data_IF_699670155844
#
_entry.id   IF_699670155844
#
_cell.length_a   1.000
_cell.length_b   1.000
_cell.length_c   1.000
_cell.angle_alpha   90.00
_cell.angle_beta   90.00
_cell.angle_gamma   90.00
#
_symmetry.space_group_name_H-M   'P 1'
#
loop_
_entity.id
_entity.type
_entity.pdbx_description
1 polymer ?
#
# COMPACT_ATOMS: atom_id res chain seq x y z
N UNK A 1 -2.29 32.24 -2.23
CA UNK A 1 -2.54 30.94 -3.52
C UNK A 1 -3.43 30.59 -2.65
N UNK A 2 -4.53 30.07 -3.93
CA UNK A 2 -5.49 28.65 -3.77
C UNK A 2 -4.74 27.86 -4.28
N UNK A 3 -4.58 26.47 -3.53
CA UNK A 3 -3.73 25.01 -4.35
C UNK A 3 -4.88 24.33 -3.91
N UNK A 4 -5.33 23.55 -5.16
CA UNK A 4 -6.25 22.87 -5.62
C UNK A 4 -6.04 21.28 -5.56
N UNK A 5 -4.79 20.84 -5.80
CA UNK A 5 -3.96 20.16 -6.57
C UNK A 5 -3.43 19.01 -5.35
N UNK A 6 -4.25 18.32 -3.89
CA UNK A 6 -3.82 17.80 -2.99
C UNK A 6 -4.22 15.95 -3.52
N UNK A 7 -4.35 16.08 -4.41
CA UNK A 7 -4.27 14.59 -5.04
C UNK A 7 -2.53 14.39 -5.63
N UNK A 8 -1.70 15.68 -6.08
CA UNK A 8 0.07 15.39 -6.27
C UNK A 8 0.52 15.71 -4.45
N UNK A 9 0.09 16.28 -3.79
CA UNK A 9 0.25 16.67 -2.63
C UNK A 9 -0.15 17.29 -1.24
N UNK A 10 -0.12 17.11 0.25
CA UNK A 10 -1.24 17.94 0.82
C UNK A 10 -0.03 18.70 1.64
N UNK A 11 -0.30 19.64 2.60
CA UNK A 11 -0.22 20.34 3.18
C UNK A 11 0.06 19.49 4.98
N UNK A 12 1.36 19.27 5.32
CA UNK A 12 1.32 18.31 6.27
C UNK A 12 0.55 19.25 7.78
N UNK A 13 0.00 18.70 8.28
CA UNK A 13 -0.95 19.50 9.51
C UNK A 13 0.35 20.06 10.98
N UNK A 14 0.17 21.41 10.86
CA UNK A 14 0.79 21.98 12.23
C UNK A 14 1.12 20.76 13.12
N UNK A 15 0.24 19.97 13.98
CA UNK A 15 0.00 18.89 14.84
C UNK A 15 0.79 17.55 14.60
N UNK A 16 0.96 17.58 13.57
CA UNK A 16 2.01 16.00 13.09
C UNK A 16 3.47 16.65 12.83
N UNK A 17 3.64 17.78 12.48
CA UNK A 17 5.06 18.72 12.02
C UNK A 17 5.36 18.13 13.76
N UNK A 18 4.94 19.00 14.31
CA UNK A 18 4.87 19.18 15.75
C UNK A 18 5.50 17.88 16.80
N UNK A 19 4.68 17.19 16.35
CA UNK A 19 5.11 14.89 16.77
C UNK A 19 5.88 15.01 16.20
N UNK A 20 6.60 14.93 15.02
CA UNK A 20 7.86 15.14 14.13
C UNK A 20 9.13 15.09 14.48
N UNK A 21 8.87 16.62 15.06
CA UNK A 21 10.06 17.45 15.50
C UNK A 21 11.01 16.56 16.06
N UNK A 22 10.32 16.24 18.09
CA UNK A 22 11.87 15.30 18.60
C UNK A 22 12.45 14.65 18.02
N UNK A 23 12.15 13.89 16.64
CA UNK A 23 12.36 12.66 16.70
C UNK A 23 13.53 13.07 15.62
N UNK A 24 13.39 14.37 15.14
CA UNK A 24 15.00 14.43 14.22
C UNK A 24 16.14 15.33 15.14
N UNK A 25 15.92 15.32 16.26
CA UNK A 25 17.19 16.21 17.13
C UNK A 25 17.21 15.21 18.40
N UNK A 26 16.05 14.56 18.99
CA UNK A 26 16.48 14.63 20.54
C UNK A 26 15.83 12.73 19.98
N UNK A 27 14.93 11.89 19.92
CA UNK A 27 14.68 10.42 19.84
C UNK A 27 15.22 10.14 18.49
N UNK A 28 16.21 10.50 18.18
CA UNK A 28 16.91 9.75 16.85
C UNK A 28 17.42 8.52 17.14
N UNK A 29 17.45 7.59 17.99
CA UNK A 29 18.04 6.65 17.82
C UNK A 29 17.04 5.29 17.24
N UNK A 30 18.20 4.79 16.53
CA UNK A 30 17.82 3.69 16.00
C UNK A 30 16.39 2.32 16.73
N UNK A 31 15.68 2.35 16.46
CA UNK A 31 14.86 1.86 17.05
C UNK A 31 14.70 -0.49 17.25
N UNK A 32 15.70 -0.23 16.41
CA UNK A 32 16.08 -2.16 16.07
C UNK A 32 17.23 -2.30 16.76
N UNK A 33 17.89 -1.20 17.68
CA UNK A 33 18.87 -1.78 18.61
C UNK A 33 18.49 -1.68 20.29
N UNK A 34 19.40 -2.37 21.21
CA UNK A 34 18.69 -2.88 22.59
C UNK A 34 19.47 -2.27 23.24
N UNK A 35 20.03 -0.65 23.18
CA UNK A 35 20.34 -0.02 24.24
C UNK A 35 19.11 1.37 24.80
N UNK A 36 19.50 1.89 25.67
CA UNK A 36 18.09 2.49 26.34
C UNK A 36 17.92 3.50 25.41
N UNK A 37 18.93 4.06 24.54
CA UNK A 37 18.98 5.54 23.83
C UNK A 37 17.82 5.28 22.91
N UNK A 38 17.83 4.04 22.20
CA UNK A 38 16.46 4.00 21.45
C UNK A 38 14.93 3.76 21.72
N UNK A 39 15.40 3.42 23.09
CA UNK A 39 13.38 3.28 23.48
C UNK A 39 12.51 4.26 23.15
N UNK A 40 12.90 5.20 23.12
CA UNK A 40 11.43 6.60 22.53
C UNK A 40 11.42 5.86 21.27
N UNK A 41 11.83 5.88 20.43
CA UNK A 41 12.01 5.22 18.66
C UNK A 41 10.98 3.99 18.72
N UNK A 42 11.54 3.28 19.67
CA UNK A 42 11.13 2.03 19.72
C UNK A 42 9.30 2.04 20.11
N UNK A 43 9.13 2.69 21.40
CA UNK A 43 7.82 2.90 21.50
C UNK A 43 7.31 3.77 20.82
N UNK A 44 7.67 5.07 20.23
CA UNK A 44 6.66 5.62 19.35
C UNK A 44 6.24 4.80 18.31
N UNK A 45 6.84 3.75 17.32
CA UNK A 45 6.56 2.96 16.44
C UNK A 45 5.44 2.11 16.84
N UNK A 46 5.88 1.89 18.48
CA UNK A 46 4.62 0.52 18.06
C UNK A 46 3.53 1.00 18.61
N UNK A 47 3.15 2.35 19.19
CA UNK A 47 2.37 3.26 19.30
C UNK A 47 1.72 3.90 18.65
N UNK A 48 2.37 4.07 17.60
CA UNK A 48 1.94 4.53 15.96
C UNK A 48 1.34 2.97 15.22
N UNK A 49 1.86 2.30 15.30
CA UNK A 49 1.27 0.60 14.72
C UNK A 49 0.11 0.14 15.30
N UNK A 50 -0.41 0.34 16.84
CA UNK A 50 -1.49 0.00 17.25
C UNK A 50 -2.75 0.68 16.88
N UNK A 51 -2.33 2.37 17.11
CA UNK A 51 -3.44 3.46 16.44
C UNK A 51 -3.76 3.10 15.46
N UNK A 52 -3.05 2.51 14.18
CA UNK A 52 -3.21 2.26 12.86
C UNK A 52 -4.25 0.87 13.04
N UNK A 53 -3.77 -0.01 13.58
CA UNK A 53 -4.49 -1.54 13.70
C UNK A 53 -5.52 -1.06 14.22
N UNK A 54 -6.04 -0.35 15.18
CA UNK A 54 -7.17 -0.18 16.60
C UNK A 54 -8.18 0.78 15.14
N UNK A 55 -7.58 1.56 14.23
CA UNK A 55 -8.61 2.65 13.46
C UNK A 55 -9.17 1.61 12.11
N UNK A 56 -8.22 0.27 11.98
CA UNK A 56 -8.83 -1.03 10.83
C UNK A 56 -9.45 -1.69 10.87
N UNK A 57 -9.48 -2.04 12.39
CA UNK A 57 -9.77 -3.32 12.92
C UNK A 57 -8.97 -3.89 12.84
N UNK A 58 -7.50 -4.02 12.80
CA UNK A 58 -6.33 -5.33 12.51
C UNK A 58 -5.49 -5.43 13.63
N UNK A 59 -4.75 -6.16 13.47
CA UNK A 59 -3.89 -6.37 14.64
C UNK A 59 -2.48 -5.58 14.44
N UNK A 60 -1.65 -5.50 15.46
CA UNK A 60 -0.84 -4.54 15.18
C UNK A 60 0.56 -5.40 14.32
N UNK A 61 0.57 -6.11 14.53
CA UNK A 61 1.13 -7.36 13.57
C UNK A 61 1.66 -7.72 12.19
N UNK A 62 -0.14 -6.66 12.02
CA UNK A 62 -0.57 -6.85 10.58
C UNK A 62 -0.06 -5.36 9.72
N UNK A 63 0.18 -4.37 10.51
CA UNK A 63 0.47 -3.19 10.07
C UNK A 63 2.79 -3.17 9.76
N UNK A 64 2.69 -2.41 8.69
CA UNK A 64 4.07 -2.44 7.95
C UNK A 64 4.07 -1.12 7.75
N UNK A 65 5.10 -0.04 7.75
CA UNK A 65 5.64 0.99 7.76
C UNK A 65 6.48 0.60 6.66
N UNK A 66 5.92 1.56 5.32
CA UNK A 66 7.24 1.52 3.72
C UNK A 66 7.07 3.11 3.73
N UNK A 67 8.02 3.08 2.54
CA UNK A 67 8.90 4.45 2.48
C UNK A 67 7.81 5.51 1.62
N UNK A 68 6.27 4.93 1.54
CA UNK A 68 5.41 5.60 0.29
C UNK A 68 4.75 4.71 -0.56
N UNK A 69 3.06 5.02 -0.72
CA UNK A 69 2.49 4.39 -1.35
C UNK A 69 2.64 3.10 -2.55
N UNK A 70 3.53 3.69 -3.24
CA UNK A 70 3.90 2.71 -4.72
C UNK A 70 5.24 1.95 -3.92
N UNK A 71 5.52 1.83 -2.70
CA UNK A 71 6.35 0.59 -1.90
C UNK A 71 5.25 -0.30 -1.55
N UNK A 72 4.76 -0.06 -0.85
CA UNK A 72 3.35 -0.90 -0.40
C UNK A 72 2.46 -1.43 -1.55
N UNK A 73 2.26 -0.42 -2.43
CA UNK A 73 1.27 -1.61 -3.97
C UNK A 73 2.29 -2.22 -4.54
N UNK A 74 3.16 -1.98 -4.72
CA UNK A 74 4.73 -3.65 -5.15
C UNK A 74 4.50 -4.20 -4.02
N UNK A 75 5.11 -4.19 -2.99
CA UNK A 75 5.08 -5.11 -2.05
C UNK A 75 3.41 -6.18 -2.05
N UNK A 76 2.65 -5.32 -2.15
CA UNK A 76 1.02 -6.19 -1.85
C UNK A 76 1.33 -7.15 -3.48
N UNK A 77 1.33 -6.81 -4.35
CA UNK A 77 1.10 -6.94 -5.38
C UNK A 77 1.86 -8.27 -5.82
N UNK A 78 3.23 -7.97 -5.68
CA UNK A 78 4.92 -8.97 -5.60
C UNK A 78 4.37 -9.89 -4.70
N UNK A 79 4.44 -9.52 -3.26
CA UNK A 79 4.39 -10.25 -2.72
C UNK A 79 3.25 -11.42 -2.66
N UNK A 80 2.09 -11.03 -3.03
CA UNK A 80 0.82 -12.07 -3.21
C UNK A 80 1.03 -12.79 -4.41
N UNK A 81 1.73 -12.35 -5.32
CA UNK A 81 1.51 -13.24 -7.00
C UNK A 81 2.75 -14.53 -6.32
N UNK A 82 3.92 -13.75 -5.84
CA UNK A 82 4.82 -14.97 -4.93
C UNK A 82 4.03 -16.16 -4.32
N UNK A 83 3.31 -15.58 -3.01
CA UNK A 83 3.11 -16.88 -2.17
C UNK A 83 1.96 -17.58 -3.26
N UNK A 84 1.52 -16.63 -3.80
CA UNK A 84 -0.18 -17.70 -4.14
C UNK A 84 0.12 -18.51 -5.45
N UNK A 85 1.41 -18.08 -6.31
CA UNK A 85 1.64 -18.75 -7.42
C UNK A 85 1.30 -20.10 -8.25
N UNK A 86 1.77 -20.41 -6.80
CA UNK A 86 0.68 -22.29 -6.48
C UNK A 86 -0.89 -22.28 -7.00
N UNK A 87 -1.25 -21.73 -6.62
CA UNK A 87 -3.10 -21.46 -6.77
C UNK A 87 -3.81 -20.82 -8.25
N UNK A 88 -2.35 -20.08 -8.83
CA UNK A 88 -3.02 -19.04 -9.83
C UNK A 88 -1.92 -18.45 -10.47
N UNK A 89 -2.33 -17.47 -11.10
CA UNK A 89 -1.62 -16.32 -11.89
C UNK A 89 -2.17 -15.19 -12.36
N UNK A 90 -3.62 -15.10 -11.74
CA UNK A 90 -4.46 -14.27 -12.34
C UNK A 90 -4.32 -13.08 -11.67
N UNK A 91 -4.05 -11.72 -11.85
CA UNK A 91 -4.25 -10.64 -11.38
C UNK A 91 -5.29 -9.86 -12.38
N UNK A 92 -6.47 -9.37 -11.53
CA UNK A 92 -7.23 -8.28 -11.96
C UNK A 92 -7.03 -6.96 -11.11
N UNK A 93 -7.23 -5.65 -12.29
CA UNK A 93 -7.06 -4.21 -11.74
C UNK A 93 -8.00 -3.66 -12.71
N UNK A 94 -7.81 -2.33 -13.18
CA UNK A 94 -8.26 -1.78 -13.49
C UNK A 94 -7.32 -0.38 -14.22
N UNK A 95 -8.01 -0.16 -15.35
CA UNK A 95 -6.98 0.50 -16.31
C UNK A 95 -6.84 2.23 -15.74
N UNK A 96 -7.39 2.67 -15.26
CA UNK A 96 -7.21 4.25 -14.34
C UNK A 96 -6.60 4.08 -12.67
N UNK A 97 -5.76 2.34 -12.11
CA UNK A 97 -5.09 3.02 -11.32
C UNK A 97 -3.85 3.37 -11.43
N UNK A 98 -3.05 4.17 -10.19
CA UNK A 98 -2.05 4.25 -10.21
C UNK A 98 -0.95 3.88 -10.83
N UNK A 99 0.23 4.48 -11.59
CA UNK A 99 1.31 3.77 -12.42
C UNK A 99 2.16 2.95 -11.43
N UNK A 100 2.05 2.98 -10.23
CA UNK A 100 3.04 1.92 -8.92
C UNK A 100 1.98 0.52 -9.28
N UNK A 101 0.91 0.36 -9.16
CA UNK A 101 -0.09 -0.64 -10.11
C UNK A 101 0.18 -1.43 -11.39
N UNK A 102 -0.26 -0.17 -12.35
CA UNK A 102 0.26 -0.62 -13.50
C UNK A 102 1.05 -1.05 -14.10
N UNK A 103 2.69 -0.72 -13.90
CA UNK A 103 3.76 -0.60 -13.81
C UNK A 103 4.12 -2.05 -13.21
N UNK A 104 3.87 -2.25 -12.27
CA UNK A 104 3.91 -3.81 -11.48
C UNK A 104 2.91 -4.93 -11.96
N UNK A 105 2.25 -4.88 -12.47
CA UNK A 105 1.14 -5.71 -12.91
C UNK A 105 2.19 -5.94 -14.60
N UNK A 106 2.65 -4.37 -14.96
CA UNK A 106 3.55 -4.91 -16.31
C UNK A 106 4.62 -5.66 -16.07
N UNK A 107 5.56 -5.44 -15.07
CA UNK A 107 6.21 -6.32 -14.85
C UNK A 107 6.12 -7.66 -14.58
N UNK A 108 4.66 -7.93 -13.65
CA UNK A 108 4.68 -9.83 -13.26
C UNK A 108 4.37 -9.96 -14.73
N UNK A 109 3.62 -9.00 -15.55
CA UNK A 109 2.97 -9.92 -16.74
C UNK A 109 4.74 -10.46 -17.42
N UNK A 110 5.31 -9.20 -17.82
CA UNK A 110 6.51 -9.67 -18.65
C UNK A 110 7.86 -10.68 -18.17
N UNK A 111 7.89 -10.39 -16.25
CA UNK A 111 9.24 -11.12 -16.02
C UNK A 111 9.09 -12.51 -15.75
N UNK A 112 7.26 -12.48 -15.10
CA UNK A 112 6.90 -13.23 -14.07
C UNK A 112 5.91 -14.48 -14.53
N UNK A 113 5.04 -14.25 -15.76
CA UNK A 113 4.55 -15.32 -16.35
C UNK A 113 2.91 -14.90 -15.54
N UNK A 114 2.63 -13.72 -15.07
CA UNK A 114 0.95 -13.25 -14.58
C UNK A 114 0.27 -13.41 -15.77
N UNK A 115 -0.93 -13.58 -15.52
CA UNK A 115 -2.03 -12.94 -16.57
C UNK A 115 -2.66 -11.73 -16.14
N UNK A 116 -2.68 -10.82 -16.47
CA UNK A 116 -3.66 -9.44 -16.00
C UNK A 116 -5.16 -9.24 -16.69
N UNK A 117 -6.21 -8.86 -15.88
CA UNK A 117 -7.26 -8.45 -16.64
C UNK A 117 -7.10 -7.31 -16.24
N UNK A 118 -7.44 -6.06 -16.97
CA UNK A 118 -7.75 -4.60 -17.03
C UNK A 118 -8.84 -4.32 -17.04
N UNK A 119 -9.98 -4.25 -15.73
CA UNK A 119 -11.73 -3.87 -16.38
C UNK A 119 -11.45 -2.10 -16.84
N UNK A 120 -11.94 -2.25 -17.26
CA UNK A 120 -12.28 -0.45 -18.18
C UNK A 120 -13.66 0.04 -16.69
N UNK A 121 -13.96 1.22 -16.91
CA UNK A 121 -14.36 2.19 -15.89
C UNK A 121 -15.79 3.06 -16.79
N UNK A 122 -16.68 3.11 -16.43
CA UNK A 122 -17.72 3.56 -17.15
C UNK A 122 -16.86 5.51 -16.73
N UNK A 123 -17.72 6.65 -17.22
CA UNK A 123 -17.67 8.17 -17.28
C UNK A 123 -16.96 8.56 -15.95
N UNK A 124 -17.71 8.32 -15.00
CA UNK A 124 -18.01 8.19 -13.14
C UNK A 124 -16.38 7.22 -12.67
N UNK A 125 -16.07 6.80 -13.36
CA UNK A 125 -14.87 5.92 -12.33
C UNK A 125 -15.41 4.69 -12.01
N UNK A 126 -16.21 4.15 -12.14
CA UNK A 126 -17.21 2.68 -11.45
C UNK A 126 -16.51 1.57 -12.72
N UNK A 127 -16.15 0.88 -11.81
CA UNK A 127 -16.25 -0.70 -12.35
C UNK A 127 -17.38 -1.34 -12.58
N UNK A 128 -17.93 -1.96 -14.25
CA UNK A 128 -19.18 -3.13 -13.85
C UNK A 128 -18.75 -4.26 -13.24
N UNK A 129 -19.53 -4.32 -11.90
CA UNK A 129 -19.17 -5.81 -11.09
C UNK A 129 -19.83 -6.99 -12.33
N UNK A 130 -20.37 -6.97 -13.07
CA UNK A 130 -21.10 -8.23 -13.72
C UNK A 130 -19.60 -8.19 -14.90
N UNK A 131 -19.05 -7.54 -15.32
CA UNK A 131 -17.68 -7.67 -15.73
C UNK A 131 -16.73 -8.33 -15.05
N UNK A 132 -16.34 -7.21 -13.74
CA UNK A 132 -15.56 -8.04 -12.69
C UNK A 132 -15.91 -9.78 -12.71
N UNK A 133 -16.91 -9.85 -11.95
CA UNK A 133 -17.43 -11.40 -11.98
C UNK A 133 -17.73 -12.16 -12.82
N UNK A 134 -17.19 -12.49 -14.45
CA UNK A 134 -16.64 -12.94 -15.20
C UNK A 134 -15.51 -13.09 -15.67
N UNK A 135 -14.41 -12.09 -15.08
CA UNK A 135 -13.23 -12.41 -15.06
C UNK A 135 -12.63 -13.12 -14.07
N UNK A 136 -13.30 -13.17 -13.57
CA UNK A 136 -12.81 -14.05 -12.24
C UNK A 136 -12.91 -15.63 -12.46
N UNK A 137 -11.77 -15.84 -12.31
CA UNK A 137 -11.30 -17.43 -12.68
C UNK A 137 -10.93 -18.21 -11.52
N UNK A 138 -10.31 -19.76 -11.55
CA UNK A 138 -10.64 -20.51 -10.62
C UNK A 138 -8.58 -20.52 -10.19
N UNK A 139 -7.92 -19.32 -11.25
CA UNK A 139 -6.72 -18.81 -11.30
C UNK A 139 -6.51 -17.74 -10.62
N UNK A 140 -7.62 -16.79 -10.91
CA UNK A 140 -7.03 -15.53 -9.88
C UNK A 140 -7.14 -15.49 -8.40
N UNK A 141 -5.73 -14.87 -7.91
CA UNK A 141 -4.83 -14.39 -6.84
C UNK A 141 -5.13 -13.33 -6.21
N UNK A 142 -5.74 -12.30 -6.81
CA UNK A 142 -5.95 -11.04 -6.85
C UNK A 142 -7.09 -10.02 -7.46
N UNK A 143 -7.27 -9.29 -6.88
CA UNK A 143 -8.02 -8.64 -7.59
C UNK A 143 -7.98 -7.14 -7.02
N UNK A 144 -6.98 -6.05 -7.22
CA UNK A 144 -6.94 -4.68 -6.56
C UNK A 144 -7.98 -3.77 -7.51
N UNK A 145 -8.42 -2.73 -6.67
CA UNK A 145 -9.52 -1.43 -7.18
C UNK A 145 -8.57 -0.44 -6.38
N UNK A 146 -8.56 0.83 -7.48
CA UNK A 146 -8.37 2.19 -7.19
C UNK A 146 -9.83 2.98 -6.36
#
# INVERSE_FOLDING_TARGET
>A
MIYLDNAATTKTAPEVVEAMLPYFTEFYGNASTVYDFAANSKAAIAKARQQIADVIGAKKEEIYFTAGGSESDNWALKATFEAYKNKGNHIITTKIEHHAILHTCEYLEKERGAKVTYLDVDENGFIDLDELQKAITPETILISVM
#
